data_IF_092694606284
#
_entry.id   IF_092694606284
#
_cell.length_a   1.000
_cell.length_b   1.000
_cell.length_c   1.000
_cell.angle_alpha   90.00
_cell.angle_beta   90.00
_cell.angle_gamma   90.00
#
_symmetry.space_group_name_H-M   'P 1'
#
loop_
_entity.id
_entity.type
_entity.pdbx_description
1 polymer ?
#
# COMPACT_ATOMS: atom_id res chain seq x y z
N UNK A 1 62.56 18.55 -2.03
CA UNK A 1 61.43 18.21 -1.46
C UNK A 1 60.17 18.58 -1.63
N UNK A 2 59.63 17.94 -2.22
CA UNK A 2 58.10 17.91 -2.67
C UNK A 2 57.01 17.64 -1.57
N UNK A 3 56.49 18.52 -0.99
CA UNK A 3 55.45 18.00 0.25
C UNK A 3 54.22 17.43 -1.08
N UNK A 4 53.92 16.41 -0.74
CA UNK A 4 52.65 15.29 -1.11
C UNK A 4 51.77 15.66 0.10
N UNK A 5 50.65 16.63 -0.62
CA UNK A 5 49.27 16.68 0.02
C UNK A 5 48.71 15.57 0.51
N UNK A 6 48.13 14.68 1.48
CA UNK A 6 47.41 13.21 1.83
C UNK A 6 45.99 13.63 1.30
N UNK A 7 45.24 14.79 1.13
CA UNK A 7 44.02 15.27 0.68
C UNK A 7 42.97 15.19 -0.38
N UNK A 8 43.80 14.31 -1.54
CA UNK A 8 43.64 14.69 -2.72
C UNK A 8 42.56 13.64 -3.08
N UNK A 9 42.19 12.82 -2.68
CA UNK A 9 40.88 11.78 -3.31
C UNK A 9 39.31 12.51 -3.19
N UNK A 10 38.82 13.30 -4.04
CA UNK A 10 37.91 13.36 -4.13
C UNK A 10 37.03 12.53 -4.64
N UNK A 11 36.58 12.27 -3.56
CA UNK A 11 35.20 10.87 -3.85
C UNK A 11 34.09 11.59 -5.14
N UNK A 12 34.41 10.94 -6.25
CA UNK A 12 33.34 11.39 -7.09
C UNK A 12 31.58 11.00 -6.43
N UNK A 13 31.32 11.82 -6.06
CA UNK A 13 29.69 12.11 -5.77
C UNK A 13 29.05 11.28 -6.91
N UNK A 14 28.66 9.66 -7.09
CA UNK A 14 28.21 8.86 -8.04
C UNK A 14 26.61 9.69 -7.39
N UNK A 15 26.06 10.12 -8.86
CA UNK A 15 24.38 10.91 -8.75
C UNK A 15 23.30 9.57 -8.70
N UNK A 16 23.63 8.30 -8.03
CA UNK A 16 23.00 7.03 -7.78
C UNK A 16 22.35 7.97 -6.19
N UNK A 17 21.24 7.47 -6.40
CA UNK A 17 20.72 7.77 -4.53
C UNK A 17 21.12 6.67 -3.89
N UNK A 18 21.61 7.36 -2.76
CA UNK A 18 21.93 6.15 -1.73
C UNK A 18 20.96 5.87 -1.35
N UNK A 19 20.90 4.30 -1.41
CA UNK A 19 19.82 3.39 -0.66
C UNK A 19 19.83 3.26 0.43
N UNK A 20 18.66 4.32 1.46
CA UNK A 20 18.86 4.58 2.57
C UNK A 20 18.12 3.25 3.35
N UNK A 21 16.99 2.55 2.49
CA UNK A 21 16.39 1.77 3.18
C UNK A 21 16.84 0.35 2.81
N UNK A 22 17.06 -0.55 3.80
CA UNK A 22 18.03 -2.41 3.90
C UNK A 22 16.55 -2.97 2.95
N UNK A 23 17.13 -3.56 2.16
CA UNK A 23 16.20 -4.62 1.49
C UNK A 23 15.46 -5.12 2.31
N UNK A 24 14.27 -5.11 2.53
CA UNK A 24 13.18 -6.08 3.02
C UNK A 24 12.57 -7.29 2.72
N UNK A 25 12.89 -8.35 3.27
CA UNK A 25 11.78 -9.98 2.69
C UNK A 25 10.63 -9.24 2.41
N UNK A 26 10.17 -9.56 1.09
CA UNK A 26 8.80 -9.84 0.90
C UNK A 26 8.32 -10.40 -0.27
N UNK A 27 7.22 -11.13 0.31
CA UNK A 27 6.44 -12.42 -0.26
C UNK A 27 5.10 -11.93 -0.16
N UNK A 28 4.22 -12.91 -1.21
CA UNK A 28 2.95 -12.96 -0.89
C UNK A 28 2.19 -14.15 -0.32
N UNK A 29 3.44 -15.29 0.14
CA UNK A 29 2.94 -16.40 0.63
C UNK A 29 3.20 -15.95 2.25
N UNK A 30 1.93 -15.77 2.54
CA UNK A 30 2.04 -15.71 4.25
C UNK A 30 3.13 -16.58 5.09
N UNK A 31 3.46 -17.84 4.56
CA UNK A 31 3.99 -19.20 5.30
C UNK A 31 5.50 -18.48 5.22
N UNK A 32 6.05 -17.77 4.15
CA UNK A 32 7.49 -17.61 4.13
C UNK A 32 7.65 -16.50 5.38
N UNK A 33 6.75 -15.99 6.02
CA UNK A 33 7.04 -15.05 7.46
C UNK A 33 6.87 -15.80 8.65
N UNK A 34 7.92 -15.20 9.21
CA UNK A 34 7.38 -15.44 10.90
C UNK A 34 6.21 -14.97 11.42
N UNK A 35 6.03 -16.05 12.26
CA UNK A 35 4.36 -15.95 13.44
C UNK A 35 4.79 -14.21 13.96
N UNK A 36 4.02 -14.09 13.75
CA UNK A 36 3.48 -12.27 14.68
C UNK A 36 3.45 -12.71 15.93
N UNK A 37 4.37 -12.00 16.45
CA UNK A 37 4.59 -11.89 17.75
C UNK A 37 5.65 -10.37 18.45
N UNK A 38 5.22 -10.29 20.13
CA UNK A 38 6.25 -8.73 20.45
C UNK A 38 7.84 -9.13 20.42
N UNK A 39 8.18 -10.14 20.34
CA UNK A 39 9.22 -10.06 19.88
C UNK A 39 9.93 -9.97 18.45
N UNK A 40 9.09 -9.74 17.48
CA UNK A 40 9.59 -9.08 16.44
C UNK A 40 9.97 -7.77 16.41
N UNK A 41 10.69 -7.38 15.80
CA UNK A 41 10.64 -5.67 16.01
C UNK A 41 9.59 -5.04 15.51
N UNK A 42 8.98 -5.59 13.73
CA UNK A 42 7.93 -4.51 13.16
C UNK A 42 6.57 -5.18 13.78
N UNK A 43 6.55 -5.73 15.23
CA UNK A 43 5.31 -5.98 15.69
C UNK A 43 5.44 -5.53 17.46
N UNK A 44 6.58 -5.16 17.62
CA UNK A 44 6.81 -4.90 19.26
C UNK A 44 6.39 -4.00 19.67
N UNK A 45 5.53 -2.85 19.04
CA UNK A 45 4.58 -1.83 19.51
C UNK A 45 2.98 -2.00 19.54
N UNK A 46 2.79 -2.76 18.51
CA UNK A 46 1.39 -3.18 18.39
C UNK A 46 0.81 -3.86 19.19
N UNK A 47 -0.21 -3.81 19.61
CA UNK A 47 -1.22 -3.76 20.17
C UNK A 47 -1.97 -5.58 19.82
N UNK A 48 -1.52 -7.04 19.73
CA UNK A 48 -1.71 -7.80 19.01
C UNK A 48 -2.80 -8.17 19.26
N UNK A 49 -3.45 -8.12 20.50
CA UNK A 49 -4.75 -8.63 21.07
C UNK A 49 -5.84 -7.96 20.01
N UNK A 50 -5.19 -7.08 19.69
CA UNK A 50 -6.64 -5.94 18.74
C UNK A 50 -6.30 -6.72 17.40
N UNK A 51 -5.26 -7.16 16.76
CA UNK A 51 -5.25 -7.47 15.44
C UNK A 51 -5.26 -9.42 15.42
N UNK A 52 -5.46 -9.75 16.19
CA UNK A 52 -5.81 -11.14 16.57
C UNK A 52 -6.43 -11.87 15.48
N UNK A 53 -7.46 -10.89 14.63
CA UNK A 53 -8.74 -11.65 13.74
C UNK A 53 -7.73 -11.52 12.73
N UNK A 54 -6.86 -10.58 12.36
CA UNK A 54 -6.00 -10.01 10.99
C UNK A 54 -4.97 -11.03 10.99
N UNK A 55 -4.50 -11.56 12.06
CA UNK A 55 -3.41 -12.53 12.37
C UNK A 55 -3.73 -14.16 12.05
N UNK A 56 -4.97 -13.76 12.07
CA UNK A 56 -5.33 -15.97 12.37
C UNK A 56 -6.58 -16.11 12.19
N UNK A 57 -7.68 -15.33 11.61
CA UNK A 57 -8.77 -15.19 11.48
C UNK A 57 -8.77 -15.39 9.94
N UNK A 58 -10.56 -15.70 9.76
CA UNK A 58 -10.17 -15.88 8.36
C UNK A 58 -11.20 -14.46 7.64
N UNK A 59 -10.56 -13.72 6.51
CA UNK A 59 -10.59 -13.28 5.86
C UNK A 59 -11.24 -12.98 4.63
N UNK A 60 -12.60 -12.09 4.74
CA UNK A 60 -13.18 -11.93 3.29
C UNK A 60 -12.69 -10.96 2.35
N UNK A 61 -12.13 -11.67 1.48
CA UNK A 61 -11.54 -10.92 0.26
C UNK A 61 -12.41 -10.69 -1.31
N UNK A 62 -13.79 -11.06 -1.11
CA UNK A 62 -15.07 -10.54 -1.95
C UNK A 62 -14.75 -8.86 -2.59
N UNK A 63 -15.32 -8.40 -2.93
CA UNK A 63 -15.63 -7.33 -4.13
C UNK A 63 -16.45 -6.33 -2.51
N UNK A 64 -16.54 -5.33 -2.71
CA UNK A 64 -17.59 -4.48 -1.79
C UNK A 64 -18.43 -3.23 -3.03
N UNK A 65 -18.79 -2.77 -1.98
CA UNK A 65 -19.26 -1.25 -3.01
C UNK A 65 -18.82 -0.08 -2.94
N UNK A 66 -18.45 0.61 -3.93
CA UNK A 66 -17.56 1.96 -3.77
C UNK A 66 -18.82 2.66 -4.67
N UNK A 67 -18.42 4.19 -3.67
CA UNK A 67 -19.33 5.16 -4.84
C UNK A 67 -18.28 6.00 -5.26
N UNK A 68 -17.91 6.53 -6.32
CA UNK A 68 -16.58 7.31 -7.11
C UNK A 68 -17.68 8.43 -8.20
N UNK A 69 -17.34 9.23 -8.37
CA UNK A 69 -17.39 10.45 -9.06
C UNK A 69 -16.41 10.02 -10.57
N UNK A 70 -15.60 8.80 -10.36
CA UNK A 70 -14.52 8.33 -11.31
C UNK A 70 -14.32 7.10 -11.85
N UNK A 71 -14.43 6.62 -12.90
CA UNK A 71 -14.62 4.93 -13.06
C UNK A 71 -13.47 4.16 -12.70
N UNK A 72 -13.76 3.65 -11.91
CA UNK A 72 -13.46 2.29 -10.95
C UNK A 72 -13.50 0.58 -11.50
N UNK A 73 -12.67 0.00 -11.69
CA UNK A 73 -13.21 -1.33 -11.88
C UNK A 73 -12.78 -2.40 -11.25
N UNK A 74 -12.91 -3.60 -10.66
CA UNK A 74 -12.17 -4.80 -9.98
C UNK A 74 -11.45 -5.86 -11.33
N UNK A 75 -9.82 -5.91 -10.47
CA UNK A 75 -9.39 -6.11 -11.29
C UNK A 75 -8.96 -7.56 -10.96
N UNK A 76 -8.93 -8.94 -11.67
CA UNK A 76 -8.61 -10.46 -10.88
C UNK A 76 -6.96 -10.25 -10.70
N UNK A 77 -6.67 -10.97 -9.42
CA UNK A 77 -5.22 -10.59 -8.60
C UNK A 77 -3.75 -11.29 -9.55
N UNK A 78 -4.46 -11.83 -10.72
CA UNK A 78 -3.73 -12.55 -12.17
C UNK A 78 -2.76 -10.58 -12.56
N UNK A 79 -3.51 -9.67 -12.84
CA UNK A 79 -3.51 -8.58 -13.64
C UNK A 79 -2.41 -8.24 -13.06
N UNK A 80 -1.34 -7.62 -14.41
CA UNK A 80 0.03 -7.43 -14.28
C UNK A 80 0.33 -6.26 -13.78
N UNK A 81 -0.88 -4.94 -13.60
CA UNK A 81 -0.89 -4.21 -12.84
C UNK A 81 -0.62 -4.04 -11.50
N UNK A 82 -0.63 -5.36 -10.96
CA UNK A 82 -1.20 -5.80 -9.28
C UNK A 82 0.76 -6.17 -8.74
N UNK A 83 0.96 -5.86 -8.04
CA UNK A 83 2.58 -5.99 -7.67
C UNK A 83 3.61 -5.17 -8.22
N UNK A 84 3.05 -4.14 -9.21
CA UNK A 84 3.91 -3.24 -9.90
C UNK A 84 4.34 -2.14 -9.13
N UNK A 85 4.04 -1.76 -8.21
CA UNK A 85 4.50 -0.85 -7.11
C UNK A 85 5.44 -1.35 -5.75
N UNK A 86 5.29 -2.85 -5.43
CA UNK A 86 5.85 -3.72 -4.76
C UNK A 86 5.41 -5.01 -4.53
N UNK A 87 5.92 -5.54 -3.05
CA UNK A 87 4.91 -6.43 -2.69
C UNK A 87 4.98 -6.83 -0.62
N UNK A 88 3.99 -7.50 -0.06
CA UNK A 88 3.68 -7.81 1.23
C UNK A 88 5.37 -7.69 1.62
N UNK A 89 5.92 -7.03 2.76
CA UNK A 89 6.76 -7.56 3.56
C UNK A 89 6.35 -7.91 5.34
N UNK A 90 5.30 -8.07 5.52
CA UNK A 90 4.87 -9.14 6.59
C UNK A 90 3.54 -9.86 6.43
N UNK A 91 3.43 -10.74 7.46
CA UNK A 91 2.81 -11.69 7.33
C UNK A 91 1.19 -11.36 7.13
N UNK A 92 0.85 -10.19 7.87
CA UNK A 92 -0.67 -9.72 7.74
C UNK A 92 -1.06 -9.11 6.22
N UNK A 93 0.01 -8.36 5.88
CA UNK A 93 -0.39 -8.02 4.12
C UNK A 93 -0.10 -9.04 3.36
N UNK A 94 0.98 -9.93 3.47
CA UNK A 94 0.89 -11.03 2.67
C UNK A 94 -0.91 -11.80 3.10
N UNK A 95 -1.06 -12.31 3.88
CA UNK A 95 -2.24 -12.87 4.05
C UNK A 95 -3.57 -11.97 3.69
N UNK A 96 -3.61 -10.71 3.75
CA UNK A 96 -4.23 -9.49 3.19
C UNK A 96 -4.32 -10.42 1.45
N UNK A 97 -2.98 -9.59 0.59
CA UNK A 97 -2.83 -10.17 -0.53
C UNK A 97 -3.35 -11.47 -0.95
N UNK A 98 -3.35 -13.21 -0.55
CA UNK A 98 -3.40 -13.88 -0.76
C UNK A 98 -5.22 -14.42 -0.47
N UNK A 99 -6.05 -13.64 0.41
CA UNK A 99 -7.65 -14.00 0.45
C UNK A 99 -8.04 -12.92 -0.22
N UNK A 100 -7.32 -11.32 -0.76
CA UNK A 100 -8.41 -10.98 -2.04
C UNK A 100 -8.74 -11.07 -3.05
N UNK A 101 -9.79 -11.79 -3.59
CA UNK A 101 -10.12 -12.19 -4.95
C UNK A 101 -9.88 -11.06 -6.09
N UNK A 102 -10.32 -10.20 -5.67
CA UNK A 102 -10.41 -9.13 -6.96
C UNK A 102 -9.57 -7.72 -6.10
N UNK A 103 -8.66 -7.02 -7.22
CA UNK A 103 -8.38 -5.76 -6.63
C UNK A 103 -9.59 -4.65 -7.63
N UNK A 104 -9.54 -3.56 -6.45
CA UNK A 104 -10.43 -2.14 -7.07
C UNK A 104 -9.11 -1.70 -7.67
N UNK A 105 -9.39 -1.40 -9.03
CA UNK A 105 -8.48 -0.25 -9.75
C UNK A 105 -9.08 0.99 -9.66
N UNK A 106 -8.18 2.18 -9.78
CA UNK A 106 -8.89 3.37 -10.30
C UNK A 106 -7.76 4.35 -10.84
N UNK A 107 -8.13 4.33 -12.31
CA UNK A 107 -7.29 4.96 -13.11
C UNK A 107 -7.72 6.50 -13.09
N UNK A 108 -6.80 7.00 -12.71
CA UNK A 108 -6.90 8.97 -13.13
C UNK A 108 -5.93 8.96 -13.92
N UNK A 109 -6.76 9.96 -15.28
CA UNK A 109 -5.64 10.23 -16.52
C UNK A 109 -6.73 11.77 -16.37
N UNK A 110 -5.68 12.72 -17.13
CA UNK A 110 -6.14 13.56 -17.87
C UNK A 110 -5.69 14.82 -16.58
N UNK A 111 -5.85 16.19 -16.81
CA UNK A 111 -6.10 17.20 -15.78
C UNK A 111 -6.81 17.67 -15.49
N UNK A 112 -7.53 17.68 -14.08
CA UNK A 112 -8.44 17.86 -13.10
C UNK A 112 -8.45 18.69 -12.17
N UNK A 113 -9.35 20.19 -12.25
CA UNK A 113 -9.08 20.32 -10.58
C UNK A 113 -10.05 20.11 -9.23
N UNK A 114 -11.09 19.61 -9.76
CA UNK A 114 -11.70 18.63 -9.19
C UNK A 114 -11.59 17.54 -8.25
N UNK A 115 -11.57 16.89 -7.44
CA UNK A 115 -10.70 15.90 -7.10
C UNK A 115 -11.65 14.54 -7.29
N UNK A 116 -10.95 13.26 -7.48
CA UNK A 116 -11.53 12.18 -7.84
C UNK A 116 -12.42 11.79 -6.29
N UNK A 117 -13.12 11.32 -6.26
CA UNK A 117 -13.82 11.24 -4.73
C UNK A 117 -14.10 9.78 -5.01
N UNK A 118 -13.80 8.90 -3.76
CA UNK A 118 -14.15 7.57 -3.38
C UNK A 118 -14.65 7.67 -2.35
N UNK A 119 -15.94 6.87 -1.75
CA UNK A 119 -16.06 6.10 -0.63
C UNK A 119 -16.64 4.95 -0.77
N UNK A 120 -16.26 4.41 0.41
CA UNK A 120 -16.81 2.91 0.77
C UNK A 120 -16.65 2.75 2.22
N UNK A 121 -17.79 1.23 2.41
CA UNK A 121 -18.38 1.15 3.91
C UNK A 121 -18.15 -0.02 3.44
N UNK A 122 -17.46 -0.43 5.03
CA UNK A 122 -16.59 -2.10 5.39
C UNK A 122 -17.35 -2.44 6.02
N UNK A 123 -18.03 -3.52 6.40
CA UNK A 123 -18.03 -4.35 7.93
C UNK A 123 -17.42 -5.49 7.70
N UNK A 124 -16.81 -6.25 9.13
CA UNK A 124 -16.50 -7.76 9.32
C UNK A 124 -15.01 -8.00 9.83
N UNK A 125 -14.67 -8.98 9.04
CA UNK A 125 -13.20 -9.16 9.01
C UNK A 125 -12.36 -9.31 7.65
N UNK A 126 -12.27 -8.24 7.06
CA UNK A 126 -12.13 -8.17 5.53
C UNK A 126 -10.47 -8.14 5.03
N UNK A 127 -10.49 -8.70 3.70
CA UNK A 127 -8.98 -8.03 3.24
C UNK A 127 -9.17 -7.25 2.01
N UNK A 128 -8.58 -6.27 1.70
CA UNK A 128 -8.50 -5.95 0.58
C UNK A 128 -7.15 -5.57 -0.53
N UNK A 129 -7.38 -4.88 -1.71
CA UNK A 129 -6.40 -5.16 -2.84
C UNK A 129 -6.72 -3.70 -3.38
N UNK A 130 -5.90 -2.89 -3.34
CA UNK A 130 -6.34 -1.11 -3.83
C UNK A 130 -5.34 -1.32 -5.32
N UNK A 131 -5.39 -0.63 -6.42
CA UNK A 131 -4.30 0.15 -7.25
C UNK A 131 -4.75 1.22 -7.60
N UNK A 132 -4.31 2.51 -7.10
CA UNK A 132 -4.17 3.69 -7.69
C UNK A 132 -3.33 4.05 -8.82
N UNK A 133 -3.68 4.41 -10.30
CA UNK A 133 -3.05 4.36 -10.80
C UNK A 133 -2.89 6.22 -11.57
N UNK A 134 -2.26 6.53 -11.53
CA UNK A 134 -1.93 8.49 -11.91
C UNK A 134 -1.67 7.50 -13.55
N UNK A 135 -2.25 8.13 -14.73
CA UNK A 135 -1.30 8.36 -16.17
C UNK A 135 -0.31 9.05 -16.09
N UNK A 136 0.37 8.92 -17.54
CA UNK A 136 1.55 9.73 -17.94
C UNK A 136 0.63 10.92 -18.08
N UNK A 137 1.89 11.88 -17.32
CA UNK A 137 1.56 13.43 -17.92
C UNK A 137 -0.04 14.21 -16.92
N UNK A 138 -0.86 13.28 -16.11
CA UNK A 138 -1.61 13.40 -15.31
C UNK A 138 -1.92 14.24 -14.57
N UNK A 139 -2.60 14.74 -14.02
CA UNK A 139 -2.66 16.00 -12.88
C UNK A 139 -3.80 15.46 -12.15
N UNK A 140 -3.49 14.67 -11.13
CA UNK A 140 -4.82 14.44 -10.58
C UNK A 140 -4.53 14.72 -8.61
N UNK A 141 -6.17 15.08 -7.82
CA UNK A 141 -5.99 14.68 -6.96
C UNK A 141 -6.77 13.42 -6.66
N UNK A 142 -7.01 12.32 -5.72
CA UNK A 142 -8.09 11.63 -4.96
C UNK A 142 -8.21 11.91 -3.56
N UNK A 143 -9.49 11.80 -3.46
CA UNK A 143 -9.60 11.68 -2.00
C UNK A 143 -10.77 10.13 -1.80
N UNK A 144 -10.41 9.12 -0.94
CA UNK A 144 -10.78 8.34 -0.60
C UNK A 144 -11.24 8.26 1.00
N UNK A 145 -12.33 8.21 1.29
CA UNK A 145 -13.22 7.98 2.01
C UNK A 145 -13.75 6.65 2.51
N UNK A 146 -13.13 6.39 3.96
CA UNK A 146 -13.11 4.81 4.52
C UNK A 146 -14.32 5.09 5.95
N UNK A 147 -15.42 4.49 5.56
CA UNK A 147 -16.36 4.51 6.72
C UNK A 147 -16.55 2.85 7.13
N UNK A 148 -17.23 2.59 8.43
CA UNK A 148 -17.81 1.28 8.98
C UNK A 148 -17.09 0.89 10.08
N UNK A 149 -17.57 -0.68 11.02
CA UNK A 149 -16.98 -1.27 11.64
C UNK A 149 -16.22 -2.52 11.15
N UNK A 150 -15.09 -2.58 10.67
CA UNK A 150 -14.32 -3.35 10.36
C UNK A 150 -13.10 -3.71 11.38
N UNK A 151 -12.86 -4.50 10.77
CA UNK A 151 -11.05 -5.53 10.93
C UNK A 151 -9.87 -5.92 9.14
N UNK A 152 -9.48 -4.56 8.87
CA UNK A 152 -9.42 -4.54 7.40
C UNK A 152 -7.65 -4.51 7.68
N UNK A 153 -7.25 -5.49 6.95
CA UNK A 153 -5.84 -6.10 6.34
C UNK A 153 -6.03 -5.40 4.51
N UNK A 154 -5.22 -4.71 4.53
CA UNK A 154 -5.64 -4.34 2.51
C UNK A 154 -3.37 -3.88 2.79
N UNK A 155 -3.75 -4.07 1.28
CA UNK A 155 -2.00 -3.38 0.59
C UNK A 155 -3.08 -2.18 -0.31
N UNK A 156 -2.40 -1.36 -0.80
CA UNK A 156 -2.46 -0.53 -1.60
C UNK A 156 -1.34 -0.10 -2.02
N UNK A 157 -1.55 0.00 -3.39
CA UNK A 157 -0.86 0.38 -4.44
C UNK A 157 -0.79 1.69 -5.34
N UNK A 158 0.62 2.80 -4.89
CA UNK A 158 -0.10 3.89 -5.39
C UNK A 158 1.37 3.86 -6.84
N UNK A 159 0.74 3.96 -8.07
CA UNK A 159 1.51 4.23 -9.39
C UNK A 159 1.86 5.46 -9.88
N UNK A 160 2.51 6.23 -9.90
CA UNK A 160 2.28 7.30 -10.51
C UNK A 160 3.42 7.25 -11.75
N UNK A 161 2.65 7.32 -13.19
CA UNK A 161 3.41 7.11 -14.52
C UNK A 161 4.06 8.54 -14.74
N UNK A 162 5.43 8.14 -15.77
CA UNK A 162 5.97 9.59 -16.36
C UNK A 162 5.29 10.61 -16.45
N UNK A 163 5.81 11.63 -16.07
CA UNK A 163 5.42 12.82 -15.74
C UNK A 163 4.17 13.51 -15.22
N UNK A 164 3.84 12.29 -14.28
CA UNK A 164 2.21 12.64 -13.94
C UNK A 164 2.58 13.35 -12.54
N UNK A 165 1.95 14.07 -11.71
CA UNK A 165 1.22 14.42 -10.73
C UNK A 165 0.44 14.50 -10.01
N UNK A 166 0.52 13.71 -8.87
CA UNK A 166 -0.38 12.56 -7.98
C UNK A 166 -0.44 13.37 -6.80
N UNK A 167 -1.82 13.77 -6.10
CA UNK A 167 -1.85 13.84 -4.78
C UNK A 167 -3.33 12.39 -4.51
N UNK A 168 -2.40 12.12 -3.31
CA UNK A 168 -3.62 10.82 -2.71
C UNK A 168 -3.86 11.39 -1.12
N UNK A 169 -5.19 11.20 -1.17
CA UNK A 169 -5.74 11.74 0.60
C UNK A 169 -6.10 10.63 0.90
N UNK A 170 -6.04 10.09 2.06
CA UNK A 170 -7.05 9.12 2.63
C UNK A 170 -7.58 9.46 3.87
N UNK A 171 -9.13 9.18 4.13
CA UNK A 171 -9.94 9.65 5.24
C UNK A 171 -10.08 8.01 5.91
N UNK A 172 -9.92 7.99 7.19
CA UNK A 172 -10.16 7.18 7.89
C UNK A 172 -11.22 7.70 9.12
N UNK A 173 -12.79 7.34 8.73
CA UNK A 173 -13.77 7.61 9.43
C UNK A 173 -14.73 6.52 10.00
N UNK A 174 -13.45 5.98 10.03
CA UNK A 174 -14.14 4.35 10.68
C UNK A 174 -14.20 4.23 12.38
N UNK A 175 -15.87 3.18 12.69
CA UNK A 175 -15.65 3.34 14.02
C UNK A 175 -14.44 3.30 15.03
N UNK A 176 -14.81 3.82 16.07
CA UNK A 176 -13.83 3.43 17.09
C UNK A 176 -13.19 2.18 17.46
N UNK A 177 -14.22 1.11 17.06
CA UNK A 177 -13.55 -0.09 16.98
C UNK A 177 -12.84 -0.83 16.35
N UNK A 178 -12.81 0.19 15.24
CA UNK A 178 -12.08 -1.08 13.87
C UNK A 178 -11.24 -0.94 14.09
N UNK A 179 -10.34 -2.10 13.10
CA UNK A 179 -8.83 -2.19 13.21
C UNK A 179 -8.63 -2.31 11.84
N UNK A 180 -7.32 -1.20 11.29
CA UNK A 180 -6.92 -1.20 10.10
C UNK A 180 -5.64 -0.93 9.75
N UNK A 181 -4.85 -2.17 8.90
CA UNK A 181 -3.88 -2.40 9.17
C UNK A 181 -3.65 -2.02 7.04
N UNK A 182 -2.58 -1.29 7.25
CA UNK A 182 -2.87 -1.05 5.57
C UNK A 182 -1.06 -0.93 5.19
N UNK A 183 -0.88 -1.70 4.49
CA UNK A 183 0.14 -1.82 3.42
C UNK A 183 0.46 -0.82 2.53
N UNK A 184 1.50 0.56 2.75
CA UNK A 184 1.03 1.47 0.95
C UNK A 184 2.71 1.01 0.44
N UNK A 185 2.37 0.94 -1.02
CA UNK A 185 3.68 0.66 -1.79
C UNK A 185 3.65 1.74 -3.21
N UNK A 186 4.52 2.29 -3.48
CA UNK A 186 4.58 3.80 -4.21
C UNK A 186 5.60 3.47 -5.07
N UNK A 187 5.17 3.83 -6.46
CA UNK A 187 6.42 3.29 -7.52
C UNK A 187 5.71 4.67 -8.82
#
# INVERSE_FOLDING_TARGET
MSHDSPFATATKWTSEPVQTRNERFASIDPTEFPDVSAALLDWRLTPLDRITSLVSGQLDGGTYSVTSNVDVSWQPMTNSVIGSAGCSEDKVSARAWTATESALHILLDGEDTEPAQLERMLDGTRAAHIVIEFAAHSRRTLVFTNHGLVNLAENVEIIVRDGAHATAVFLGEWDNASVHLASHFAV
#
